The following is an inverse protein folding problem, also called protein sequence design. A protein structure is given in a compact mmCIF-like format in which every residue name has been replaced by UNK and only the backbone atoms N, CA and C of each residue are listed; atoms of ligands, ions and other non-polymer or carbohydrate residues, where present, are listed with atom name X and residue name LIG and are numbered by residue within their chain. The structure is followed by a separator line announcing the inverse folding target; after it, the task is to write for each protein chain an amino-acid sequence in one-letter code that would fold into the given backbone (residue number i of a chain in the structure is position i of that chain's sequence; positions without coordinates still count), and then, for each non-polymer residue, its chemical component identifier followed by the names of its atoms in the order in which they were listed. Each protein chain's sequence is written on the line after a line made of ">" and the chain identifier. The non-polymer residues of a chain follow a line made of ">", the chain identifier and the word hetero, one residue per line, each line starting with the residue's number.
data_IF_413283138842
#
_entry.id   IF_413283138842
#
_cell.length_a   1.000
_cell.length_b   1.000
_cell.length_c   1.000
_cell.angle_alpha   90.00
_cell.angle_beta   90.00
_cell.angle_gamma   90.00
#
_symmetry.space_group_name_H-M   'P 1'
#
loop_
_entity.id
_entity.type
_entity.pdbx_description
1 polymer ?
#
# COMPACT_ATOMS: atom_id res chain seq x y z
N UNK A 1 24.86 0.48 -19.05
CA UNK A 1 24.10 0.46 -18.12
C UNK A 1 22.21 0.78 -18.63
N UNK A 2 21.74 -0.24 -18.82
CA UNK A 2 20.36 -0.20 -18.67
C UNK A 2 19.65 1.01 -18.56
N UNK A 3 18.97 2.15 -19.90
CA UNK A 3 18.61 3.44 -19.71
C UNK A 3 16.74 2.68 -19.37
N UNK A 4 16.60 1.63 -18.95
CA UNK A 4 15.54 1.30 -18.47
C UNK A 4 14.89 2.46 -17.13
N UNK A 5 13.35 2.57 -17.17
CA UNK A 5 12.74 3.19 -16.10
C UNK A 5 12.95 1.78 -14.91
N UNK A 6 13.36 2.00 -13.48
CA UNK A 6 13.04 1.42 -12.42
C UNK A 6 11.54 0.73 -12.66
N UNK A 7 11.64 -0.72 -12.28
CA UNK A 7 10.28 -1.19 -12.30
C UNK A 7 9.13 -0.86 -11.57
N UNK A 8 10.04 -0.46 -10.19
CA UNK A 8 8.52 0.20 -8.97
C UNK A 8 8.41 0.92 -9.74
N UNK A 9 8.50 2.42 -10.59
CA UNK A 9 7.62 3.32 -10.70
C UNK A 9 6.25 3.04 -11.86
N UNK A 10 6.48 2.11 -12.85
CA UNK A 10 5.55 1.64 -13.47
C UNK A 10 5.06 0.66 -12.25
N UNK A 11 5.16 -0.15 -11.44
CA UNK A 11 4.47 -0.32 -10.30
C UNK A 11 3.39 0.43 -9.36
N UNK A 12 4.11 1.40 -9.07
CA UNK A 12 3.46 2.43 -8.49
C UNK A 12 1.98 3.22 -9.34
N UNK A 13 2.68 3.51 -10.48
CA UNK A 13 1.49 3.64 -11.56
C UNK A 13 0.30 2.42 -11.50
N UNK A 14 0.41 1.40 -11.86
CA UNK A 14 -0.39 0.22 -12.00
C UNK A 14 -1.25 0.40 -10.27
N UNK A 15 -0.51 0.65 -9.38
CA UNK A 15 -0.91 0.36 -7.99
C UNK A 15 -2.18 1.60 -7.93
N UNK A 16 -1.78 2.89 -8.41
CA UNK A 16 -2.40 3.94 -8.55
C UNK A 16 -3.77 3.59 -9.18
N UNK A 17 -3.66 3.15 -10.60
CA UNK A 17 -4.69 2.63 -11.67
C UNK A 17 -5.50 1.86 -10.86
N UNK A 18 -4.96 0.58 -10.47
CA UNK A 18 -6.39 -0.11 -9.33
C UNK A 18 -7.25 0.69 -8.43
N UNK A 19 -6.16 1.63 -8.00
CA UNK A 19 -6.82 2.50 -6.89
C UNK A 19 -8.16 3.60 -7.44
N UNK A 20 -7.30 3.67 -8.00
CA UNK A 20 -8.49 5.49 -8.32
C UNK A 20 -8.98 5.54 -9.95
N UNK A 21 -8.19 4.31 -10.82
CA UNK A 21 -8.67 4.63 -11.99
C UNK A 21 -9.59 3.40 -12.97
N UNK A 22 -9.10 2.14 -12.44
CA UNK A 22 -10.09 1.22 -12.97
C UNK A 22 -11.45 1.26 -12.48
N UNK A 23 -12.05 1.34 -13.48
CA UNK A 23 -13.70 0.71 -13.67
C UNK A 23 -13.92 -0.50 -12.77
N UNK A 24 -14.57 -0.24 -11.84
CA UNK A 24 -15.23 -1.22 -10.95
C UNK A 24 -13.84 -2.64 -10.71
N UNK A 25 -12.64 -2.09 -9.77
CA UNK A 25 -12.06 -2.91 -8.87
C UNK A 25 -12.81 -3.75 -8.04
N UNK A 26 -11.98 -4.99 -8.18
CA UNK A 26 -12.17 -6.38 -7.84
C UNK A 26 -11.20 -6.00 -6.21
N UNK A 27 -11.63 -7.08 -5.47
CA UNK A 27 -11.07 -7.75 -4.31
C UNK A 27 -9.58 -8.26 -4.92
N UNK A 28 -9.45 -8.90 -5.55
CA UNK A 28 -8.33 -9.87 -6.70
C UNK A 28 -7.22 -9.19 -7.15
N UNK A 29 -8.28 -7.70 -7.88
CA UNK A 29 -7.07 -6.95 -8.88
C UNK A 29 -6.57 -6.05 -7.25
N UNK A 30 -6.74 -5.74 -6.20
CA UNK A 30 -6.55 -5.14 -5.61
C UNK A 30 -5.05 -6.12 -4.94
N UNK A 31 -5.04 -7.06 -4.36
CA UNK A 31 -4.65 -8.22 -3.82
C UNK A 31 -3.30 -8.25 -5.11
N UNK A 32 -3.73 -8.49 -6.14
CA UNK A 32 -2.48 -8.82 -6.72
C UNK A 32 -1.60 -8.08 -7.07
N UNK A 33 -2.00 -6.79 -7.31
CA UNK A 33 -1.19 -5.34 -7.41
C UNK A 33 -0.05 -5.07 -6.23
N UNK A 34 -0.93 -5.30 -5.33
CA UNK A 34 -0.36 -5.06 -3.73
C UNK A 34 0.74 -6.42 -3.73
N UNK A 35 0.85 -8.02 -3.98
CA UNK A 35 1.99 -8.47 -3.74
C UNK A 35 2.51 -8.67 -5.27
N UNK A 36 2.63 -7.93 -5.98
CA UNK A 36 3.49 -7.49 -7.12
C UNK A 36 4.21 -6.35 -6.74
N UNK A 37 3.70 -5.59 -6.14
CA UNK A 37 4.47 -4.12 -5.36
C UNK A 37 5.62 -4.63 -4.30
N UNK A 38 4.97 -5.25 -2.88
CA UNK A 38 6.05 -6.18 -2.62
C UNK A 38 7.34 -6.88 -3.03
N UNK A 39 7.03 -7.38 -4.18
CA UNK A 39 7.76 -8.23 -4.90
C UNK A 39 8.66 -7.64 -5.40
N UNK A 40 8.49 -5.91 -6.25
CA UNK A 40 8.97 -5.26 -7.04
C UNK A 40 9.78 -4.49 -6.19
N UNK A 41 9.37 -3.81 -4.56
CA UNK A 41 10.02 -3.33 -3.96
C UNK A 41 11.22 -3.98 -3.54
N UNK A 42 10.97 -5.33 -3.25
CA UNK A 42 12.09 -5.85 -2.63
C UNK A 42 13.62 -6.42 -3.70
N UNK A 43 12.96 -6.06 -4.96
CA UNK A 43 14.63 -5.68 -6.04
C UNK A 43 14.70 -4.20 -5.79
N UNK A 44 13.85 -3.63 -5.56
CA UNK A 44 14.35 -2.09 -6.11
C UNK A 44 15.53 -1.62 -5.00
N UNK A 45 16.48 -1.06 -5.90
CA UNK A 45 17.44 -0.76 -4.90
C UNK A 45 17.40 0.44 -4.11
N UNK A 46 18.09 1.19 -3.25
CA UNK A 46 18.02 2.44 -2.34
C UNK A 46 19.15 3.12 -3.20
N UNK A 47 17.94 4.70 -3.54
CA UNK A 47 18.71 5.64 -3.93
C UNK A 47 19.33 6.60 -3.00
N UNK A 48 20.17 7.75 -3.33
CA UNK A 48 20.83 8.58 -2.63
C UNK A 48 20.03 10.08 -2.62
N UNK A 49 19.87 9.98 -1.48
CA UNK A 49 19.25 11.81 -1.05
C UNK A 49 20.41 12.82 -1.68
N UNK A 50 19.98 13.83 -2.09
CA UNK A 50 19.79 15.23 -2.83
C UNK A 50 19.23 16.07 -2.08
N UNK A 51 20.35 17.08 -1.59
CA UNK A 51 19.17 17.99 -0.55
C UNK A 51 18.58 19.34 -1.84
N UNK A 52 17.72 18.77 -2.30
CA UNK A 52 17.06 19.18 -3.03
C UNK A 52 15.28 19.01 -2.24
N UNK A 53 14.69 20.24 -1.94
CA UNK A 53 13.77 20.80 -1.07
C UNK A 53 12.29 20.47 -1.70
N UNK A 54 11.38 19.82 -2.00
CA UNK A 54 9.57 20.45 -2.98
C UNK A 54 8.80 20.10 -2.46
N UNK A 55 7.76 20.95 -1.87
CA UNK A 55 6.40 20.90 -1.47
C UNK A 55 5.55 20.32 -2.37
N UNK A 56 5.10 19.40 -1.93
CA UNK A 56 3.92 18.24 -2.54
C UNK A 56 2.22 19.19 -2.63
N UNK A 57 1.98 19.27 -3.25
CA UNK A 57 0.27 20.02 -3.32
C UNK A 57 -0.25 18.50 -2.49
N UNK A 58 -1.18 18.89 -1.20
CA UNK A 58 -1.40 17.38 -0.33
C UNK A 58 -3.56 17.58 -1.20
N UNK A 59 -3.81 16.70 -1.59
CA UNK A 59 -4.85 15.85 -2.18
C UNK A 59 -5.43 15.18 -0.76
N UNK A 60 -6.49 15.23 -0.73
CA UNK A 60 -8.21 14.43 0.14
C UNK A 60 -7.97 13.22 -0.21
N UNK A 61 -7.24 12.22 -0.65
CA UNK A 61 -7.70 10.55 -1.53
C UNK A 61 -8.80 10.14 -0.62
N UNK A 62 -9.28 9.94 0.77
CA UNK A 62 -10.00 9.52 1.54
C UNK A 62 -11.85 9.68 0.31
N UNK A 63 -12.17 10.60 -0.12
CA UNK A 63 -13.05 11.02 -1.01
C UNK A 63 -13.13 9.90 -2.18
N UNK A 64 -11.80 10.03 -2.73
CA UNK A 64 -11.73 9.20 -4.38
C UNK A 64 -11.66 7.60 -3.71
N UNK A 65 -11.70 6.97 -3.03
CA UNK A 65 -10.79 6.03 -2.30
C UNK A 65 -12.49 5.32 -1.81
N UNK A 66 -12.66 5.92 -0.92
CA UNK A 66 -13.93 5.38 -0.05
C UNK A 66 -14.89 4.51 -0.57
N UNK A 67 -15.66 5.27 -1.68
CA UNK A 67 -16.78 4.68 -2.45
C UNK A 67 -16.30 3.48 -3.12
N UNK A 68 -15.25 3.00 -3.57
CA UNK A 68 -14.50 2.21 -4.50
C UNK A 68 -14.41 0.56 -3.87
N UNK A 69 -14.05 0.98 -2.88
CA UNK A 69 -13.84 -0.08 -1.82
C UNK A 69 -14.80 -0.53 -0.74
N UNK A 70 -15.34 -1.65 -0.37
CA UNK A 70 -15.84 -1.99 0.60
C UNK A 70 -14.92 -2.68 1.95
N UNK A 71 -13.81 -2.19 2.28
CA UNK A 71 -13.08 -2.43 3.38
C UNK A 71 -13.30 -2.40 4.51
N UNK A 72 -13.16 -2.95 5.30
CA UNK A 72 -13.34 -2.25 6.91
C UNK A 72 -12.63 -2.66 8.10
N UNK A 73 -12.53 -2.10 9.38
CA UNK A 73 -11.53 -2.58 10.32
C UNK A 73 -11.27 -4.28 10.55
N UNK A 74 -9.87 -4.31 10.74
CA UNK A 74 -9.65 -5.67 10.90
C UNK A 74 -8.68 -5.84 11.79
N UNK A 75 -8.46 -6.85 12.76
CA UNK A 75 -7.72 -6.83 14.19
C UNK A 75 -6.14 -6.98 13.49
N UNK A 76 -5.71 -5.67 13.57
CA UNK A 76 -4.37 -5.19 13.83
C UNK A 76 -3.28 -6.09 14.84
N UNK A 77 -2.41 -6.71 15.02
CA UNK A 77 -1.63 -8.00 15.91
C UNK A 77 -0.02 -8.00 15.27
N UNK A 78 0.53 -7.28 16.53
CA UNK A 78 2.36 -6.77 16.57
C UNK A 78 2.65 -8.51 16.72
N UNK A 79 2.96 -9.43 15.86
CA UNK A 79 3.28 -11.12 16.23
C UNK A 79 4.74 -11.65 16.93
N UNK A 80 5.05 -10.01 17.33
CA UNK A 80 5.83 -10.31 18.86
C UNK A 80 5.24 -9.90 20.10
N UNK A 81 3.92 -9.05 20.07
CA UNK A 81 3.96 -9.09 21.45
C UNK A 81 2.91 -9.50 21.84
N UNK A 82 3.17 -10.59 22.78
CA UNK A 82 2.41 -11.55 23.62
C UNK A 82 1.49 -11.03 24.55
N UNK A 83 1.23 -10.08 25.25
CA UNK A 83 0.63 -9.27 25.99
C UNK A 83 -0.53 -8.89 25.49
N UNK A 84 -1.29 -9.24 24.07
CA UNK A 84 -2.36 -9.00 23.60
C UNK A 84 -3.10 -7.57 23.13
N UNK A 85 -2.08 -7.23 23.20
CA UNK A 85 -2.61 -5.25 22.66
C UNK A 85 -3.44 -5.43 21.29
N UNK A 86 -4.53 -5.18 21.83
CA UNK A 86 -5.73 -5.59 20.52
C UNK A 86 -5.44 -3.89 19.76
N UNK A 87 -4.73 -3.78 18.35
CA UNK A 87 -4.87 -2.92 17.85
C UNK A 87 -5.81 -3.46 16.37
N UNK A 88 -6.37 -1.96 16.23
CA UNK A 88 -7.47 -1.89 15.24
C UNK A 88 -7.06 -1.20 14.19
N UNK A 89 -6.54 -2.23 12.48
CA UNK A 89 -6.29 -1.88 11.18
C UNK A 89 -7.80 -1.69 10.90
N UNK A 90 -7.48 -0.23 9.98
CA UNK A 90 -8.71 0.65 9.07
C UNK A 90 -7.86 0.29 7.15
N UNK A 91 -8.97 -0.90 6.64
CA UNK A 91 -8.31 -0.75 5.70
C UNK A 91 -8.86 -0.23 4.62
N UNK A 92 -9.40 0.79 4.56
CA UNK A 92 -9.40 2.16 3.72
C UNK A 92 -8.20 2.83 4.02
N UNK A 93 -7.98 3.05 4.92
CA UNK A 93 -6.76 4.20 5.55
C UNK A 93 -5.55 3.68 5.19
N UNK A 94 -5.52 2.17 4.90
CA UNK A 94 -3.89 1.25 4.77
C UNK A 94 -3.73 1.69 3.12
N UNK A 95 -5.42 1.40 2.56
CA UNK A 95 -5.34 2.33 0.85
C UNK A 95 -4.87 3.72 0.56
N UNK A 96 -5.39 4.36 1.26
CA UNK A 96 -4.95 5.46 1.71
C UNK A 96 -3.26 6.01 1.80
N UNK A 97 -3.09 5.19 2.65
CA UNK A 97 -1.47 5.96 2.92
C UNK A 97 -0.79 4.86 1.50
N UNK A 98 -0.89 3.91 1.42
CA UNK A 98 -0.20 3.19 0.13
C UNK A 98 -0.43 3.93 -1.14
N UNK A 99 -1.49 4.47 -1.34
CA UNK A 99 -1.71 5.27 -2.58
C UNK A 99 -1.01 7.00 -2.08
N UNK A 100 -1.25 7.40 -1.32
CA UNK A 100 0.00 8.56 -1.25
C UNK A 100 1.35 8.53 -1.32
N UNK A 101 1.79 7.19 -0.71
CA UNK A 101 3.13 7.02 -1.00
C UNK A 101 3.38 6.72 -2.14
N UNK A 102 2.62 5.99 -3.00
CA UNK A 102 3.04 5.69 -4.82
C UNK A 102 2.82 7.27 -5.75
N UNK A 103 2.16 7.73 -4.97
CA UNK A 103 1.86 9.35 -5.92
C UNK A 103 3.09 10.14 -5.53
N UNK A 104 3.31 10.11 -3.72
CA UNK A 104 4.78 10.27 -3.26
C UNK A 104 5.91 10.32 -4.41
N UNK A 105 6.52 8.93 -4.58
CA UNK A 105 7.28 8.20 -5.09
C UNK A 105 7.15 8.60 -6.55
N UNK A 106 6.33 9.11 -7.10
CA UNK A 106 6.15 9.52 -8.88
C UNK A 106 6.33 10.74 -9.20
N UNK A 107 6.02 11.58 -8.22
CA UNK A 107 6.00 13.20 -8.08
C UNK A 107 7.58 13.63 -7.33
N UNK A 108 8.33 12.90 -6.58
CA UNK A 108 9.54 12.65 -6.22
C UNK A 108 10.37 12.48 -7.65
N UNK A 109 10.28 11.56 -7.98
CA UNK A 109 11.04 10.98 -9.38
C UNK A 109 10.82 12.23 -10.60
N UNK A 110 9.45 13.00 -10.75
CA UNK A 110 9.48 13.75 -11.84
C UNK A 110 9.63 15.19 -11.45
N UNK A 111 9.89 15.60 -10.08
CA UNK A 111 10.51 16.94 -9.77
C UNK A 111 11.46 17.12 -9.27
N UNK A 112 12.45 16.04 -8.77
CA UNK A 112 13.35 16.23 -8.28
C UNK A 112 14.21 15.40 -8.81
N UNK A 113 14.43 13.72 -8.63
CA UNK A 113 15.33 12.75 -9.29
C UNK A 113 14.52 11.52 -9.06
N UNK A 114 14.79 10.73 -9.56
CA UNK A 114 14.43 9.14 -9.72
C UNK A 114 15.28 8.35 -8.62
N UNK A 115 16.59 8.99 -8.07
CA UNK A 115 17.20 8.73 -6.72
C UNK A 115 17.05 9.12 -5.79
N UNK A 116 16.40 10.49 -5.23
CA UNK A 116 15.71 11.10 -4.34
C UNK A 116 14.24 10.34 -4.39
N UNK A 117 13.81 9.87 -5.40
CA UNK A 117 12.26 8.89 -5.05
C UNK A 117 12.68 7.57 -4.39
N UNK A 118 13.96 6.73 -4.84
CA UNK A 118 13.74 5.87 -4.30
C UNK A 118 14.61 5.96 -2.55
N UNK A 119 15.12 7.10 -2.39
CA UNK A 119 15.63 7.31 -1.45
C UNK A 119 14.58 7.30 -0.51
N UNK A 120 14.09 8.11 -0.60
CA UNK A 120 12.50 8.64 -0.21
C UNK A 120 11.24 6.92 0.56
N UNK A 121 11.55 6.47 -0.75
CA UNK A 121 10.57 5.15 -0.99
C UNK A 121 11.23 4.14 0.64
N UNK A 122 12.27 4.08 0.21
CA UNK A 122 13.06 3.25 1.33
C UNK A 122 13.13 3.75 2.63
N UNK A 123 13.06 5.36 3.06
CA UNK A 123 13.30 5.31 4.55
C UNK A 123 12.30 5.69 5.26
N UNK A 124 10.46 5.42 4.12
CA UNK A 124 9.13 5.25 4.52
C UNK A 124 9.30 3.90 4.67
N UNK A 125 9.72 2.80 4.34
CA UNK A 125 9.38 1.76 3.97
C UNK A 125 8.64 1.20 5.20
N UNK A 126 9.26 1.34 6.37
CA UNK A 126 8.71 0.79 7.95
C UNK A 126 7.26 1.02 7.53
N UNK A 127 6.80 2.55 7.23
CA UNK A 127 5.14 2.60 7.16
C UNK A 127 4.60 2.20 6.08
N UNK A 128 4.86 2.70 4.74
CA UNK A 128 3.83 1.95 3.88
C UNK A 128 4.04 0.63 3.53
N UNK A 129 4.75 -0.01 3.67
CA UNK A 129 4.92 -1.25 3.62
C UNK A 129 4.59 -2.61 4.68
N UNK A 130 4.24 -2.31 5.96
CA UNK A 130 3.33 -2.20 7.37
C UNK A 130 1.79 -1.87 6.51
N UNK A 131 1.22 -1.35 6.06
CA UNK A 131 0.17 -1.69 5.13
C UNK A 131 -0.05 -1.99 4.35
N UNK A 132 0.73 -2.22 3.39
CA UNK A 132 0.64 -3.36 2.48
C UNK A 132 0.52 -4.75 2.70
N UNK A 133 1.33 -5.08 3.59
CA UNK A 133 1.53 -6.39 4.25
C UNK A 133 0.26 -6.62 5.28
N UNK A 134 -0.23 -5.98 5.82
CA UNK A 134 -1.66 -5.85 6.76
C UNK A 134 -2.77 -6.17 5.75
N UNK A 135 -2.60 -5.19 5.36
CA UNK A 135 -3.89 -4.90 3.69
C UNK A 135 -3.64 -6.25 3.11
N UNK A 136 -3.02 -6.85 2.63
CA UNK A 136 -2.52 -7.91 1.52
C UNK A 136 -3.04 -9.37 2.76
N UNK A 137 -2.74 -8.98 3.98
CA UNK A 137 -2.80 -10.27 4.65
C UNK A 137 -4.67 -10.78 5.02
N UNK A 138 -5.20 -9.10 5.31
CA UNK A 138 -6.83 -8.84 5.19
C UNK A 138 -7.23 -9.34 3.90
N UNK A 139 -7.07 -8.84 2.54
CA UNK A 139 -7.31 -9.75 1.40
C UNK A 139 -7.55 -10.50 0.92
N UNK A 140 -6.51 -11.44 1.62
CA UNK A 140 -6.23 -12.77 1.60
C UNK A 140 -7.49 -13.50 2.32
N UNK A 141 -8.02 -13.18 3.66
CA UNK A 141 -9.01 -13.75 4.31
C UNK A 141 -10.32 -13.22 3.94
N UNK A 142 -10.48 -11.96 3.17
CA UNK A 142 -11.83 -11.92 2.75
C UNK A 142 -11.70 -12.75 1.11
N UNK A 143 -11.08 -13.10 0.70
CA UNK A 143 -10.97 -13.81 -0.91
C UNK A 143 -11.28 -15.12 -0.25
N UNK A 144 -10.72 -15.93 0.59
CA UNK A 144 -10.72 -17.50 1.19
C UNK A 144 -10.45 -17.92 2.39
N UNK A 145 -10.76 -16.75 3.36
CA UNK A 145 -11.04 -17.09 4.56
C UNK A 145 -12.70 -18.04 4.49
N UNK A 146 -12.31 -18.71 5.58
CA UNK A 146 -13.94 -19.38 5.67
C UNK A 146 -14.87 -18.79 6.30
N UNK A 147 -16.24 -18.82 5.60
CA UNK A 147 -17.73 -18.05 5.87
C UNK A 147 -18.13 -18.89 7.95
N UNK A 148 -17.27 -19.76 8.14
CA UNK A 148 -17.63 -20.42 9.11
C UNK A 148 -17.10 -19.64 10.45
N UNK A 149 -17.53 -18.69 10.89
CA UNK A 149 -17.89 -17.79 12.05
C UNK A 149 -19.17 -17.26 11.91
N UNK A 150 -20.31 -17.91 11.93
CA UNK A 150 -21.40 -18.08 12.84
C UNK A 150 -20.78 -19.05 14.61
N UNK A 151 -20.38 -18.09 15.24
CA UNK A 151 -20.19 -18.70 16.28
C UNK A 151 -21.38 -19.18 16.92
N UNK A 152 -21.75 -20.66 16.61
CA UNK A 152 -22.78 -21.29 17.33
C UNK A 152 -22.92 -21.04 18.33
N UNK A 153 -24.15 -19.91 19.00
CA UNK A 153 -24.88 -20.45 20.12
C UNK A 153 -25.18 -21.82 20.35
N UNK A 154 -23.87 -22.21 21.47
CA UNK A 154 -24.50 -23.52 21.76
C UNK A 154 -23.52 -23.18 23.57
N UNK A 155 -25.05 -23.73 24.83
CA UNK A 155 -24.63 -23.31 25.60
C UNK A 155 -24.86 -22.96 27.14
#
# INVERSE_FOLDING_TARGET
>A
MATGEEPIFQCARDVLWVILEQPSPTLKDLAEVLDRLAVVYANTPAGEFTDNAADRPREDLRKLIAPRFALRLYPDVDPTDFDRTYLVGDGIDDLIDIAEQMKELLWICDQLSADDALYELHLLAFHWMGHVRDLSRYLHVLRYGSPFHEVSDQG
#
